data_IF_019790930460
#
_entry.id   IF_019790930460
#
_cell.length_a   1.000
_cell.length_b   1.000
_cell.length_c   1.000
_cell.angle_alpha   90.00
_cell.angle_beta   90.00
_cell.angle_gamma   90.00
#
_symmetry.space_group_name_H-M   'P 1'
#
loop_
_entity.id
_entity.type
_entity.pdbx_description
1 polymer ?
#
# COMPACT_ATOMS: atom_id res chain seq x y z
N UNK A 1 10.90 -2.98 0.91
CA UNK A 1 11.60 -4.19 1.26
C UNK A 1 11.25 -5.35 1.04
N UNK A 2 11.52 -6.63 1.46
CA UNK A 2 11.64 -7.75 0.66
C UNK A 2 10.59 -8.77 1.02
N UNK A 3 9.88 -8.89 -0.24
CA UNK A 3 8.61 -9.98 -0.63
C UNK A 3 8.18 -10.71 0.65
N UNK A 4 9.18 -11.30 1.14
CA UNK A 4 9.03 -12.49 1.97
C UNK A 4 8.87 -11.98 3.67
N UNK A 5 9.58 -10.97 3.84
CA UNK A 5 9.14 -9.67 5.09
C UNK A 5 7.94 -9.49 5.23
N UNK A 6 7.26 -8.95 4.39
CA UNK A 6 5.96 -8.43 3.29
C UNK A 6 4.87 -9.63 4.17
N UNK A 7 5.24 -10.58 3.54
CA UNK A 7 4.28 -11.72 3.90
C UNK A 7 4.45 -11.49 5.62
N UNK A 8 5.56 -11.33 6.38
CA UNK A 8 5.60 -12.04 7.83
C UNK A 8 4.58 -11.40 8.42
N UNK A 9 4.92 -9.89 7.40
CA UNK A 9 4.28 -8.85 8.56
C UNK A 9 2.46 -8.87 7.95
N UNK A 10 2.30 -9.26 6.99
CA UNK A 10 0.74 -9.40 7.02
C UNK A 10 0.07 -10.46 7.90
N UNK A 11 0.82 -12.00 8.12
CA UNK A 11 0.17 -13.07 8.53
C UNK A 11 0.12 -11.98 10.37
N UNK A 12 1.33 -11.22 10.65
CA UNK A 12 1.24 -11.15 12.26
C UNK A 12 0.15 -10.32 12.37
N UNK A 13 -0.42 -9.33 11.05
CA UNK A 13 -1.36 -8.25 11.29
C UNK A 13 -2.82 -9.38 11.27
N UNK A 14 -2.88 -10.31 10.35
CA UNK A 14 -4.09 -11.38 10.25
C UNK A 14 -4.44 -11.77 11.63
N UNK A 15 -3.15 -11.70 12.19
CA UNK A 15 -3.64 -12.68 13.45
C UNK A 15 -3.79 -11.62 14.43
N UNK A 16 -3.32 -10.51 14.68
CA UNK A 16 -4.09 -9.82 15.51
C UNK A 16 -5.22 -9.32 15.05
N UNK A 17 -5.55 -8.91 13.93
CA UNK A 17 -7.31 -8.46 14.11
C UNK A 17 -7.72 -9.49 13.61
N UNK A 18 -7.80 -10.76 13.80
CA UNK A 18 -8.57 -11.93 13.84
C UNK A 18 -9.13 -12.20 12.42
N UNK A 19 -8.03 -11.93 11.35
CA UNK A 19 -8.62 -12.07 9.72
C UNK A 19 -7.93 -12.74 9.40
N UNK A 20 -7.40 -12.64 8.15
CA UNK A 20 -6.60 -14.01 7.03
C UNK A 20 -5.62 -12.01 6.73
N UNK A 21 -4.16 -13.41 6.11
CA UNK A 21 -3.18 -12.35 5.18
C UNK A 21 -3.90 -11.77 3.95
N UNK A 22 -4.38 -12.71 3.09
CA UNK A 22 -5.30 -12.27 1.62
C UNK A 22 -6.16 -11.08 2.31
N UNK A 23 -7.36 -11.06 3.29
CA UNK A 23 -7.88 -9.84 3.65
C UNK A 23 -7.44 -8.58 3.51
N UNK A 24 -5.94 -8.45 4.37
CA UNK A 24 -5.45 -7.79 4.48
C UNK A 24 -4.67 -6.99 3.62
N UNK A 25 -3.94 -7.77 2.71
CA UNK A 25 -3.66 -7.60 1.29
C UNK A 25 -4.78 -6.96 0.23
N UNK A 26 -5.93 -7.60 0.41
CA UNK A 26 -6.99 -7.05 -0.41
C UNK A 26 -7.58 -5.57 0.15
N UNK A 27 -7.53 -5.69 1.24
CA UNK A 27 -8.06 -4.29 1.96
C UNK A 27 -6.98 -2.86 2.06
N UNK A 28 -5.80 -3.63 1.79
CA UNK A 28 -4.67 -2.47 1.38
C UNK A 28 -4.36 -1.98 -0.37
N UNK A 29 -4.97 -2.65 -0.57
CA UNK A 29 -4.95 -2.64 -2.10
C UNK A 29 -6.54 -1.87 -2.76
N UNK A 30 -8.02 -1.95 -1.79
CA UNK A 30 -8.93 -1.51 -1.99
C UNK A 30 -8.55 0.21 -1.15
N UNK A 31 -7.79 0.17 -0.12
CA UNK A 31 -7.84 1.37 0.54
C UNK A 31 -6.83 2.24 -0.66
N UNK A 32 -5.77 1.74 -1.21
CA UNK A 32 -4.90 2.61 -2.73
C UNK A 32 -5.92 2.83 -3.62
N UNK A 33 -6.64 1.95 -3.83
CA UNK A 33 -7.63 2.53 -5.31
C UNK A 33 -8.31 3.43 -4.31
N UNK A 34 -9.02 3.83 -3.43
CA UNK A 34 -10.09 4.51 -3.38
C UNK A 34 -9.06 5.64 -2.88
N UNK A 35 -7.86 6.00 -2.43
CA UNK A 35 -6.91 7.03 -2.34
C UNK A 35 -6.95 7.93 -3.96
N UNK A 36 -6.70 6.71 -4.87
CA UNK A 36 -6.13 7.42 -5.98
C UNK A 36 -7.77 7.65 -7.05
N UNK A 37 -8.87 7.72 -6.67
CA UNK A 37 -9.94 7.20 -7.05
C UNK A 37 -10.26 8.56 -7.69
N UNK A 38 -10.38 9.51 -6.70
CA UNK A 38 -10.78 11.37 -6.92
C UNK A 38 -9.92 11.61 -5.69
N UNK A 39 -8.61 12.18 -5.92
CA UNK A 39 -7.92 12.98 -4.92
C UNK A 39 -7.91 14.61 -5.24
N UNK A 40 -7.84 14.85 -4.39
CA UNK A 40 -7.90 16.70 -4.65
C UNK A 40 -6.67 17.09 -4.71
N UNK A 41 -6.61 18.62 -5.44
CA UNK A 41 -5.06 19.09 -6.55
C UNK A 41 -3.97 19.00 -5.59
N UNK A 42 -3.79 18.97 -4.32
CA UNK A 42 -2.56 18.46 -3.60
C UNK A 42 -2.39 17.13 -3.49
N UNK A 43 -3.48 16.73 -2.95
CA UNK A 43 -3.65 14.83 -3.05
C UNK A 43 -2.94 14.63 -4.51
N UNK A 44 -3.22 14.85 -5.59
CA UNK A 44 -2.71 14.54 -6.70
C UNK A 44 -1.40 15.18 -6.84
N UNK A 45 -0.88 15.96 -6.77
CA UNK A 45 0.38 16.56 -6.89
C UNK A 45 1.32 15.55 -6.18
N UNK A 46 1.11 14.83 -4.83
CA UNK A 46 1.41 13.91 -3.82
C UNK A 46 1.91 12.78 -4.48
N UNK A 47 0.53 12.26 -5.04
CA UNK A 47 0.55 10.85 -5.71
C UNK A 47 0.83 10.67 -6.56
N UNK A 48 1.32 11.67 -7.80
CA UNK A 48 2.18 11.62 -8.87
C UNK A 48 3.82 11.66 -8.52
N UNK A 49 4.07 11.79 -7.55
CA UNK A 49 5.48 11.34 -6.78
C UNK A 49 5.73 10.24 -6.21
N UNK A 50 4.54 9.04 -6.48
CA UNK A 50 4.90 7.90 -6.04
C UNK A 50 5.24 6.83 -7.40
N UNK A 51 6.34 6.50 -7.65
CA UNK A 51 6.90 5.54 -8.58
C UNK A 51 5.87 4.28 -8.34
N UNK A 52 5.46 4.33 -10.06
CA UNK A 52 4.23 2.76 -10.42
C UNK A 52 4.33 2.75 -11.68
N UNK A 53 4.54 1.52 -12.41
CA UNK A 53 4.26 0.61 -13.70
C UNK A 53 3.06 0.81 -13.94
N UNK A 54 1.35 0.73 -13.53
CA UNK A 54 0.34 1.21 -13.90
C UNK A 54 0.21 2.17 -13.44
N UNK A 55 -1.11 2.46 -13.96
CA UNK A 55 -2.24 3.53 -13.58
C UNK A 55 -2.19 3.75 -12.38
N UNK A 56 -2.68 2.62 -11.45
CA UNK A 56 -2.17 2.75 -9.70
C UNK A 56 -1.51 2.03 -9.33
N UNK A 57 -0.86 2.28 -8.03
CA UNK A 57 -0.17 1.68 -7.49
C UNK A 57 0.03 0.36 -6.88
N UNK A 58 0.42 -0.85 -6.86
CA UNK A 58 0.85 -1.51 -6.07
C UNK A 58 1.02 -1.50 -4.55
N UNK A 59 0.65 -2.13 -3.47
CA UNK A 59 0.55 -2.12 -2.10
C UNK A 59 2.30 -2.15 -1.66
N UNK A 60 3.10 -3.02 -2.73
CA UNK A 60 4.59 -3.52 -2.33
C UNK A 60 4.76 -1.67 -2.88
N UNK A 61 4.76 -1.21 -4.23
CA UNK A 61 5.12 0.06 -4.68
C UNK A 61 5.12 1.52 -3.43
N UNK A 62 3.70 1.50 -2.75
CA UNK A 62 3.17 2.49 -2.12
C UNK A 62 4.27 2.42 -0.76
N UNK A 63 4.32 1.11 -0.39
CA UNK A 63 5.16 0.55 1.15
C UNK A 63 6.41 1.11 0.32
N UNK A 64 7.35 0.62 -0.23
CA UNK A 64 8.85 0.64 -0.96
C UNK A 64 8.79 2.57 -0.69
N UNK A 65 7.91 3.14 -1.65
CA UNK A 65 8.12 4.71 -1.61
C UNK A 65 8.08 5.42 -0.11
N UNK A 66 7.12 4.74 0.74
CA UNK A 66 7.09 5.39 1.94
C UNK A 66 8.16 4.97 3.29
N UNK A 67 8.39 3.79 3.04
CA UNK A 67 10.03 3.29 3.49
C UNK A 67 11.26 4.14 3.30
N UNK A 68 11.11 4.70 2.11
CA UNK A 68 12.63 5.68 1.30
C UNK A 68 11.96 7.54 1.92
N UNK A 69 10.60 7.35 2.26
CA UNK A 69 10.34 8.94 2.29
C UNK A 69 10.41 9.29 3.96
N UNK A 70 9.77 7.88 5.00
CA UNK A 70 9.90 7.96 6.28
C UNK A 70 11.30 8.24 6.43
N UNK A 71 11.31 9.34 8.09
CA UNK A 71 12.93 9.76 8.02
C UNK A 71 12.65 9.12 9.71
#
# INVERSE_FOLDING_TARGET
MSKRKFDIVCKELALEYNTSDRKVKQEMKIAIETAFKNPTTEQKAFQDTIPRKGEMPTYEEVIDFIIQNIK
#
